data_IF_122660773175
#
_entry.id   IF_122660773175
#
_cell.length_a   1.000
_cell.length_b   1.000
_cell.length_c   1.000
_cell.angle_alpha   90.00
_cell.angle_beta   90.00
_cell.angle_gamma   90.00
#
_symmetry.space_group_name_H-M   'P 1'
#
loop_
_entity.id
_entity.type
_entity.pdbx_description
1 polymer ?
#
# COMPACT_ATOMS: atom_id res chain seq x y z
N UNK A 1 -6.18 1.19 -18.23
CA UNK A 1 -7.25 2.16 -18.05
C UNK A 1 -6.47 3.55 -18.88
N UNK A 2 -7.06 3.67 -20.29
CA UNK A 2 -6.66 5.45 -20.27
C UNK A 2 -6.79 6.41 -19.38
N UNK A 3 -6.48 7.27 -18.95
CA UNK A 3 -6.44 8.34 -17.72
C UNK A 3 -7.38 9.00 -18.94
N UNK A 4 -8.30 9.75 -18.58
CA UNK A 4 -9.09 11.00 -18.88
C UNK A 4 -8.26 11.59 -19.49
N UNK A 5 -8.49 12.27 -21.04
CA UNK A 5 -7.78 13.22 -21.66
C UNK A 5 -8.05 15.01 -20.76
N UNK A 6 -6.93 15.15 -19.96
CA UNK A 6 -6.90 16.65 -19.89
C UNK A 6 -6.88 17.67 -20.75
N UNK A 7 -7.69 18.80 -20.76
CA UNK A 7 -7.49 19.06 -21.73
C UNK A 7 -6.04 20.30 -22.04
N UNK A 8 -5.47 20.24 -23.02
CA UNK A 8 -4.16 20.55 -23.37
C UNK A 8 -3.82 21.92 -22.65
N UNK A 9 -5.13 22.96 -23.02
CA UNK A 9 -4.53 24.27 -22.48
C UNK A 9 -4.53 24.45 -20.77
N UNK A 10 -5.82 23.32 -19.79
CA UNK A 10 -4.84 23.12 -18.54
C UNK A 10 -4.00 21.89 -18.23
N UNK A 11 -3.21 21.41 -18.94
CA UNK A 11 -2.22 21.12 -18.37
C UNK A 11 -1.01 21.98 -18.73
N UNK A 12 -0.82 22.81 -20.13
CA UNK A 12 0.05 23.63 -19.89
C UNK A 12 0.12 24.52 -18.61
N UNK A 13 -1.16 25.61 -18.42
CA UNK A 13 -1.66 26.26 -17.42
C UNK A 13 -0.59 25.43 -16.30
N UNK A 14 -1.08 24.59 -15.46
CA UNK A 14 -0.58 23.59 -14.48
C UNK A 14 0.79 23.40 -14.51
N UNK A 15 1.70 23.05 -15.91
CA UNK A 15 2.83 23.14 -15.90
C UNK A 15 3.46 24.74 -15.80
N UNK A 16 2.91 25.83 -16.10
CA UNK A 16 3.83 27.01 -15.90
C UNK A 16 3.26 27.37 -15.13
N UNK A 17 2.09 27.15 -13.78
CA UNK A 17 1.97 28.03 -12.42
C UNK A 17 1.65 26.75 -11.55
N UNK A 18 2.07 25.36 -11.58
CA UNK A 18 1.65 24.79 -10.77
C UNK A 18 3.29 24.83 -9.28
N UNK A 19 2.82 24.15 -8.10
CA UNK A 19 3.79 23.68 -7.34
C UNK A 19 4.88 22.50 -8.19
N UNK A 20 6.23 22.25 -7.85
CA UNK A 20 6.94 21.28 -8.21
C UNK A 20 6.52 20.16 -8.43
N UNK A 21 5.70 19.65 -7.46
CA UNK A 21 5.04 18.28 -7.83
C UNK A 21 4.01 18.49 -8.85
N UNK A 22 2.95 19.13 -9.02
CA UNK A 22 2.07 19.30 -9.44
C UNK A 22 2.88 19.44 -11.51
N UNK A 23 3.71 19.96 -11.15
CA UNK A 23 4.33 20.72 -12.73
C UNK A 23 5.34 19.11 -13.05
N UNK A 24 5.89 18.80 -11.99
CA UNK A 24 6.42 17.33 -12.85
C UNK A 24 5.51 16.14 -12.73
N UNK A 25 4.84 16.08 -11.86
CA UNK A 25 2.96 14.69 -12.76
C UNK A 25 2.80 15.37 -13.85
N UNK A 26 2.35 16.46 -14.20
CA UNK A 26 1.76 17.09 -15.36
C UNK A 26 2.50 16.91 -16.87
N UNK A 27 4.12 16.79 -16.60
CA UNK A 27 5.13 16.45 -17.55
C UNK A 27 5.36 15.16 -17.92
N UNK A 28 5.57 14.24 -17.09
CA UNK A 28 5.52 12.82 -16.72
C UNK A 28 4.71 12.01 -17.59
N UNK A 29 2.77 12.38 -16.87
CA UNK A 29 1.94 11.57 -17.54
C UNK A 29 1.39 12.42 -18.88
N UNK A 30 1.73 13.60 -19.11
CA UNK A 30 1.05 13.95 -20.00
C UNK A 30 2.10 14.27 -21.48
N UNK A 31 3.31 15.23 -21.55
CA UNK A 31 3.82 15.35 -21.96
C UNK A 31 4.91 14.41 -22.79
N UNK A 32 5.88 14.08 -21.79
CA UNK A 32 6.73 12.73 -22.06
C UNK A 32 6.82 11.60 -21.25
N UNK A 33 5.99 10.46 -21.27
CA UNK A 33 5.85 9.72 -20.43
C UNK A 33 7.01 8.65 -20.66
N UNK A 34 7.85 8.78 -21.89
CA UNK A 34 8.93 7.47 -22.52
C UNK A 34 9.98 8.57 -21.53
N UNK A 35 10.29 9.50 -21.08
CA UNK A 35 11.56 9.89 -20.37
C UNK A 35 11.05 11.28 -19.53
N UNK A 36 11.42 11.13 -18.22
CA UNK A 36 10.91 12.62 -16.75
C UNK A 36 11.64 13.84 -17.61
N UNK A 37 11.41 14.82 -17.44
CA UNK A 37 11.74 15.88 -17.44
C UNK A 37 12.40 15.80 -16.10
N UNK A 38 14.22 16.04 -16.21
CA UNK A 38 15.09 15.68 -15.18
C UNK A 38 15.19 17.21 -14.68
N UNK A 39 14.90 18.30 -15.11
CA UNK A 39 14.42 19.67 -14.23
C UNK A 39 13.86 20.08 -13.49
N UNK A 40 12.59 19.64 -13.79
CA UNK A 40 11.22 19.28 -12.93
C UNK A 40 11.74 17.98 -12.24
N UNK A 41 12.42 17.15 -12.22
CA UNK A 41 12.32 16.27 -11.38
C UNK A 41 13.74 16.96 -10.46
N UNK A 42 14.40 17.41 -10.53
CA UNK A 42 15.48 17.68 -9.57
C UNK A 42 14.63 18.80 -8.71
N UNK A 43 13.89 20.20 -9.46
CA UNK A 43 13.44 21.28 -8.78
C UNK A 43 12.35 20.58 -7.82
N UNK A 44 11.64 19.59 -8.22
CA UNK A 44 10.18 18.64 -7.14
C UNK A 44 11.65 17.64 -5.91
N UNK A 45 12.77 17.01 -6.26
CA UNK A 45 13.64 16.49 -5.04
C UNK A 45 14.10 18.11 -4.29
N UNK A 46 14.27 19.19 -4.90
CA UNK A 46 14.99 19.71 -3.81
C UNK A 46 13.64 20.59 -3.11
N UNK A 47 12.34 20.53 -3.51
CA UNK A 47 11.23 21.37 -2.62
C UNK A 47 11.42 20.92 -1.15
N UNK A 48 10.90 21.71 -0.27
CA UNK A 48 11.26 21.66 1.21
C UNK A 48 10.05 20.46 1.81
N UNK A 49 8.95 20.39 0.81
CA UNK A 49 7.97 19.27 1.77
C UNK A 49 8.62 17.48 1.32
N UNK A 50 9.24 17.66 0.12
CA UNK A 50 9.61 16.10 -0.27
C UNK A 50 10.78 15.77 0.35
N UNK A 51 11.90 17.18 0.55
CA UNK A 51 12.91 16.73 1.53
C UNK A 51 12.46 16.62 2.58
N UNK A 52 12.03 17.43 3.46
CA UNK A 52 10.96 16.79 5.35
C UNK A 52 10.52 15.24 5.03
N UNK A 53 9.79 15.02 4.33
CA UNK A 53 8.98 13.66 3.66
C UNK A 53 9.83 12.70 3.87
N UNK A 54 10.91 12.80 3.23
CA UNK A 54 12.32 12.06 2.92
C UNK A 54 13.29 12.07 3.81
N UNK A 55 13.62 12.78 4.26
CA UNK A 55 14.56 13.07 5.74
C UNK A 55 13.53 12.15 7.35
N UNK A 56 11.72 12.33 7.22
CA UNK A 56 10.98 11.63 8.34
C UNK A 56 11.34 10.63 7.87
N UNK A 57 10.73 10.14 6.50
CA UNK A 57 10.97 7.99 6.07
C UNK A 57 12.41 7.60 6.18
N UNK A 58 13.19 8.25 5.89
CA UNK A 58 14.22 8.00 6.22
C UNK A 58 14.66 7.30 7.56
N UNK A 59 14.13 8.58 8.67
CA UNK A 59 14.28 8.10 10.22
C UNK A 59 13.49 7.20 10.74
N UNK A 60 12.40 6.77 10.04
CA UNK A 60 11.43 5.89 10.44
C UNK A 60 11.63 4.64 9.70
N UNK A 61 12.54 4.62 8.42
CA UNK A 61 12.70 2.98 7.89
C UNK A 61 13.98 2.64 8.72
N UNK A 62 14.59 3.04 9.53
CA UNK A 62 15.57 2.71 10.37
C UNK A 62 14.94 1.71 11.94
N UNK A 63 13.93 2.28 12.04
CA UNK A 63 13.01 1.23 13.36
C UNK A 63 12.12 0.46 13.08
N UNK A 64 11.87 -0.18 13.95
CA UNK A 64 11.42 -1.74 13.61
C UNK A 64 9.97 -1.86 14.29
N UNK A 65 9.74 -0.54 15.01
CA UNK A 65 8.39 -1.21 15.69
C UNK A 65 7.00 -0.82 14.91
N UNK A 66 5.87 -1.38 14.99
CA UNK A 66 5.02 -1.33 14.57
C UNK A 66 4.15 0.25 14.49
N UNK A 67 4.17 0.82 15.70
CA UNK A 67 3.96 2.77 15.84
C UNK A 67 4.71 3.03 14.98
N UNK A 68 5.40 2.52 14.36
CA UNK A 68 6.42 3.80 13.28
C UNK A 68 5.75 3.43 11.73
N UNK A 69 5.51 2.00 11.29
CA UNK A 69 4.64 1.67 10.51
C UNK A 69 3.45 1.95 10.31
N UNK A 70 2.22 1.88 11.32
CA UNK A 70 1.03 2.12 11.30
C UNK A 70 0.65 3.34 12.29
N UNK A 71 -0.35 3.93 12.09
CA UNK A 71 -0.93 5.18 12.94
C UNK A 71 -1.24 6.12 12.10
N UNK A 72 -2.39 7.25 13.16
CA UNK A 72 -3.17 7.99 12.43
C UNK A 72 -2.72 9.69 12.21
N UNK A 73 -1.13 9.85 12.36
CA UNK A 73 -0.17 10.62 12.20
C UNK A 73 0.34 10.91 10.87
N UNK A 74 0.70 11.84 10.62
CA UNK A 74 2.03 12.05 9.15
C UNK A 74 3.00 11.75 9.51
N UNK A 75 3.51 11.24 10.42
CA UNK A 75 4.70 10.54 10.98
C UNK A 75 4.80 9.28 11.00
N UNK A 76 3.51 8.50 10.28
CA UNK A 76 4.23 7.00 9.99
C UNK A 76 4.32 6.52 8.61
N UNK A 77 5.21 5.56 8.37
CA UNK A 77 5.75 5.01 6.60
C UNK A 77 4.44 5.09 5.95
N UNK A 78 2.98 4.47 6.61
CA UNK A 78 2.32 4.35 6.06
C UNK A 78 1.22 5.48 5.73
N UNK A 79 1.44 6.85 5.81
CA UNK A 79 1.01 8.25 5.83
C UNK A 79 2.22 8.43 4.59
N UNK A 80 3.73 8.52 4.95
CA UNK A 80 4.64 9.19 4.35
C UNK A 80 4.96 8.66 2.65
N UNK A 81 4.70 7.48 2.84
CA UNK A 81 5.23 6.93 1.55
C UNK A 81 4.14 7.35 0.58
N UNK A 82 2.72 6.74 0.68
CA UNK A 82 1.80 7.52 -0.16
C UNK A 82 2.05 9.15 -0.61
N UNK A 83 2.31 9.89 0.33
CA UNK A 83 2.39 11.44 -0.01
C UNK A 83 3.30 11.95 -0.99
N UNK A 84 5.01 10.55 -0.77
CA UNK A 84 5.88 11.14 -1.62
C UNK A 84 5.29 10.69 -3.05
N UNK A 85 4.54 9.22 -3.13
CA UNK A 85 4.26 8.64 -4.69
C UNK A 85 3.02 9.91 -5.12
N UNK A 86 2.20 10.43 -4.25
CA UNK A 86 1.42 11.31 -4.68
C UNK A 86 2.00 12.21 -5.03
N UNK A 87 3.30 12.61 -4.89
CA UNK A 87 4.07 14.01 -5.73
C UNK A 87 4.97 13.41 -6.91
N UNK A 88 4.62 11.48 -6.90
CA UNK A 88 5.55 11.10 -8.14
C UNK A 88 6.91 10.88 -7.54
N UNK A 89 7.29 10.98 -6.27
CA UNK A 89 8.31 10.97 -5.61
C UNK A 89 8.40 9.06 -5.91
N UNK A 90 8.97 8.63 -6.26
CA UNK A 90 9.14 6.90 -6.25
C UNK A 90 10.56 6.17 -6.33
N UNK A 91 10.94 4.89 -6.60
CA UNK A 91 12.28 4.23 -6.29
C UNK A 91 13.21 4.45 -7.85
N UNK A 92 12.67 5.36 -8.47
CA UNK A 92 13.57 6.06 -9.87
C UNK A 92 14.47 7.28 -8.96
N UNK A 93 13.92 7.81 -8.00
CA UNK A 93 14.56 8.97 -7.24
C UNK A 93 15.85 8.49 -6.93
N UNK A 94 16.98 8.77 -7.00
CA UNK A 94 18.15 8.13 -6.06
C UNK A 94 17.88 8.20 -4.46
N UNK A 95 17.13 9.47 -4.16
CA UNK A 95 16.84 10.25 -2.78
C UNK A 95 16.29 9.06 -2.06
N UNK A 96 15.05 9.08 -2.66
CA UNK A 96 14.26 8.28 -2.25
C UNK A 96 14.61 6.67 -1.61
N UNK A 97 15.37 6.17 -2.86
CA UNK A 97 15.75 4.59 -2.71
C UNK A 97 16.78 4.60 -1.63
N UNK A 98 17.80 5.75 -1.64
CA UNK A 98 18.60 5.47 -0.29
C UNK A 98 17.94 6.06 0.99
N UNK A 99 16.54 6.64 0.94
CA UNK A 99 16.05 6.80 2.43
C UNK A 99 15.37 5.55 2.81
N UNK A 100 14.76 4.66 1.88
CA UNK A 100 14.00 3.32 2.01
C UNK A 100 14.78 1.90 2.26
N UNK A 101 16.11 2.09 1.33
CA UNK A 101 17.14 1.16 1.56
C UNK A 101 16.88 0.10 3.03
N UNK A 102 16.72 0.76 3.71
CA UNK A 102 16.83 -0.17 5.28
C UNK A 102 15.82 -0.69 5.45
N UNK A 103 14.46 -0.61 5.32
CA UNK A 103 12.98 -1.07 5.04
C UNK A 103 12.96 -1.96 4.10
N UNK A 104 13.82 -1.83 3.12
CA UNK A 104 13.97 -3.64 2.31
C UNK A 104 15.03 -3.89 2.66
N UNK A 105 16.12 -3.35 3.31
CA UNK A 105 17.27 -4.90 4.13
C UNK A 105 16.55 -5.25 5.23
N UNK A 106 16.01 -4.86 5.92
CA UNK A 106 14.68 -5.34 6.75
C UNK A 106 14.21 -6.38 6.35
N UNK A 107 13.17 -6.57 4.90
CA UNK A 107 12.62 -7.23 4.34
C UNK A 107 13.46 -8.35 3.95
N UNK A 108 14.73 -8.50 3.84
CA UNK A 108 15.57 -9.30 3.58
C UNK A 108 16.32 -10.29 4.22
N UNK A 109 15.75 -9.71 5.89
CA UNK A 109 16.89 -10.34 6.52
C UNK A 109 16.02 -10.26 7.99
N UNK A 110 14.69 -10.03 7.61
CA UNK A 110 13.49 -10.96 8.59
C UNK A 110 13.56 -12.37 8.10
N UNK A 111 13.52 -13.08 9.54
CA UNK A 111 12.92 -14.49 9.33
C UNK A 111 11.59 -14.13 9.75
N UNK A 112 10.44 -14.26 9.46
CA UNK A 112 9.18 -13.89 9.65
C UNK A 112 8.48 -15.01 10.93
N UNK A 113 9.45 -15.19 12.08
CA UNK A 113 8.77 -15.38 13.34
C UNK A 113 8.22 -15.11 13.68
N UNK A 114 6.66 -16.11 13.46
CA UNK A 114 5.57 -15.26 14.07
C UNK A 114 5.13 -15.97 15.27
N UNK A 115 4.75 -14.44 16.45
CA UNK A 115 4.14 -15.24 17.77
C UNK A 115 3.10 -14.27 18.05
N UNK A 116 2.26 -13.01 16.86
CA UNK A 116 1.92 -12.02 17.50
C UNK A 116 0.92 -11.61 15.78
N UNK A 117 -0.55 -12.06 16.35
CA UNK A 117 -1.61 -11.85 15.48
C UNK A 117 -0.99 -10.31 14.59
N UNK A 118 -0.21 -9.73 15.34
CA UNK A 118 -0.13 -8.48 14.12
C UNK A 118 1.75 -8.85 13.37
N UNK A 119 2.04 -9.66 13.65
CA UNK A 119 3.41 -9.81 13.00
C UNK A 119 3.63 -9.67 11.97
N UNK A 120 2.77 -9.49 11.00
CA UNK A 120 2.75 -9.56 9.31
C UNK A 120 1.67 -8.55 9.03
N UNK A 121 1.15 -7.88 9.83
CA UNK A 121 0.30 -6.88 10.06
C UNK A 121 0.83 -5.16 9.18
N UNK A 122 1.76 -5.27 9.50
CA UNK A 122 3.00 -4.09 8.98
C UNK A 122 3.67 -4.01 7.73
N UNK A 123 3.74 -5.20 7.21
CA UNK A 123 4.00 -5.89 6.02
C UNK A 123 3.01 -5.99 5.11
N UNK A 124 1.74 -6.05 5.55
CA UNK A 124 0.59 -6.05 4.45
C UNK A 124 0.28 -4.79 4.50
N UNK A 125 0.54 -3.66 5.49
CA UNK A 125 0.45 -2.22 5.35
C UNK A 125 1.43 -1.82 4.02
N UNK A 126 2.64 -1.87 4.48
CA UNK A 126 3.89 -1.26 3.59
C UNK A 126 3.92 -2.03 2.35
N UNK A 127 4.09 -3.32 1.81
CA UNK A 127 4.24 -3.64 0.78
C UNK A 127 3.25 -3.29 -0.10
N UNK A 128 2.17 -2.95 -0.91
CA UNK A 128 1.70 -2.17 -1.35
C UNK A 128 2.52 -0.79 -1.99
N UNK A 129 2.73 -0.17 -1.41
CA UNK A 129 3.36 1.33 -1.11
C UNK A 129 4.87 1.05 -1.74
N UNK A 130 5.61 0.14 -1.45
CA UNK A 130 6.82 -0.47 -1.90
C UNK A 130 7.02 -1.16 -3.52
N UNK A 131 5.50 -1.84 -3.86
CA UNK A 131 5.83 -2.08 -5.14
C UNK A 131 4.64 -0.93 -5.95
N UNK A 132 4.21 0.01 -5.43
CA UNK A 132 3.53 0.95 -6.13
C UNK A 132 4.66 2.26 -6.44
N UNK A 133 5.78 2.13 -5.77
CA UNK A 133 6.98 2.93 -5.96
C UNK A 133 8.03 2.22 -6.98
N UNK A 134 7.81 0.83 -7.16
CA UNK A 134 8.62 0.12 -7.92
C UNK A 134 9.47 -0.64 -7.83
N UNK A 135 9.78 -0.82 -6.38
CA UNK A 135 10.43 -1.65 -6.03
C UNK A 135 10.20 -3.12 -6.53
N UNK A 136 10.86 -4.36 -6.62
CA UNK A 136 10.72 -5.67 -6.90
C UNK A 136 11.43 -6.91 -6.27
N UNK A 137 12.00 -6.55 -5.29
CA UNK A 137 12.99 -7.15 -4.66
C UNK A 137 12.14 -8.44 -4.84
N UNK A 138 13.10 -9.77 -4.15
CA UNK A 138 12.77 -11.17 -4.43
C UNK A 138 11.62 -11.30 -3.35
N UNK A 139 12.18 -11.10 -2.28
CA UNK A 139 10.94 -11.30 -0.77
C UNK A 139 10.58 -10.63 -0.42
N UNK A 140 10.28 -8.91 -1.26
CA UNK A 140 8.97 -8.53 -1.33
C UNK A 140 7.84 -9.18 -2.32
N UNK A 141 7.89 -9.29 -3.70
CA UNK A 141 7.60 -9.90 -4.51
C UNK A 141 6.93 -11.54 -3.62
N UNK A 142 7.47 -12.26 -3.39
CA UNK A 142 7.29 -13.82 -2.07
C UNK A 142 6.27 -13.12 -1.26
N UNK A 143 6.37 -12.48 -0.62
CA UNK A 143 5.90 -11.91 0.24
C UNK A 143 4.22 -11.65 0.11
N UNK A 144 4.14 -10.69 -1.07
CA UNK A 144 3.13 -10.37 -1.98
C UNK A 144 2.42 -11.55 -2.67
N UNK A 145 3.52 -12.72 -3.44
CA UNK A 145 2.41 -13.69 -3.74
C UNK A 145 1.91 -14.94 -2.89
N UNK A 146 2.80 -15.07 -1.68
CA UNK A 146 2.39 -15.51 -0.47
C UNK A 146 0.87 -15.33 -0.21
N UNK A 147 0.97 -14.09 -0.05
CA UNK A 147 0.06 -13.47 0.86
C UNK A 147 -1.28 -13.42 -0.32
N UNK A 148 -1.38 -13.39 -1.75
CA UNK A 148 -1.85 -13.78 -2.85
C UNK A 148 -2.84 -15.03 -3.03
N UNK A 149 -1.91 -15.66 -2.89
CA UNK A 149 -2.35 -17.46 -2.77
C UNK A 149 -3.26 -17.24 -1.22
N UNK A 150 -2.75 -17.15 0.03
CA UNK A 150 -3.94 -17.19 0.97
C UNK A 150 -5.08 -16.71 1.28
N UNK A 151 -5.18 -14.90 0.50
CA UNK A 151 -6.31 -14.05 0.70
C UNK A 151 -7.34 -14.66 -0.48
N UNK A 152 -6.80 -15.51 -1.59
CA UNK A 152 -7.73 -15.77 -3.23
C UNK A 152 -8.00 -16.90 -2.94
N UNK A 153 -7.59 -17.75 -2.02
CA UNK A 153 -7.91 -19.28 -1.41
C UNK A 153 -9.14 -19.04 -0.10
N UNK A 154 -9.26 -18.11 0.23
CA UNK A 154 -10.02 -17.84 1.84
C UNK A 154 -11.98 -17.06 0.14
N UNK A 155 -10.95 -15.79 -0.66
CA UNK A 155 -12.25 -15.41 -1.79
C UNK A 155 -12.66 -16.23 -2.61
N UNK A 156 -12.00 -17.62 -2.91
CA UNK A 156 -12.83 -18.27 -3.83
C UNK A 156 -14.24 -19.08 -3.18
N UNK A 157 -13.87 -18.96 -1.65
CA UNK A 157 -15.08 -19.59 -1.19
C UNK A 157 -16.42 -18.98 -1.49
N UNK A 158 -16.40 -17.30 -1.54
CA UNK A 158 -17.43 -16.25 -1.79
C UNK A 158 -18.23 -16.61 -0.22
N UNK A 159 -17.49 -16.98 1.11
CA UNK A 159 -18.51 -17.01 2.25
C UNK A 159 -18.20 -15.23 2.85
N UNK A 160 -19.13 -15.19 3.16
CA UNK A 160 -19.29 -13.92 4.14
C UNK A 160 -19.60 -13.67 5.25
N UNK A 161 -19.57 -14.63 6.17
CA UNK A 161 -19.63 -15.16 7.46
C UNK A 161 -18.21 -14.69 8.09
N UNK A 162 -18.26 -13.13 8.44
CA UNK A 162 -16.43 -13.01 8.37
C UNK A 162 -16.39 -13.27 10.26
N UNK A 163 -17.75 -12.77 11.43
CA UNK A 163 -18.08 -11.99 12.38
C UNK A 163 -18.12 -13.04 13.32
N UNK A 164 -17.59 -12.99 14.73
CA UNK A 164 -17.93 -14.07 15.87
C UNK A 164 -18.80 -13.18 16.56
N UNK A 165 -19.43 -13.82 17.45
CA UNK A 165 -20.46 -13.43 18.78
C UNK A 165 -19.32 -12.20 19.80
N UNK A 166 -19.09 -11.29 19.57
CA UNK A 166 -18.57 -10.61 20.54
C UNK A 166 -18.54 -10.98 21.87
N UNK A 167 -19.86 -11.67 22.49
CA UNK A 167 -19.68 -11.85 24.19
C UNK A 167 -18.76 -13.29 24.52
N UNK A 168 -18.56 -13.95 23.18
CA UNK A 168 -17.50 -14.99 23.03
C UNK A 168 -15.99 -14.72 23.49
N UNK A 169 -15.46 -13.24 23.68
CA UNK A 169 -14.13 -13.01 23.57
C UNK A 169 -14.24 -11.81 24.85
N UNK A 170 -13.03 -12.53 25.68
CA UNK A 170 -12.77 -11.67 26.77
C UNK A 170 -12.03 -10.30 26.39
N UNK A 171 -12.05 -9.12 27.14
CA UNK A 171 -10.46 -7.92 27.05
C UNK A 171 -11.27 -7.00 25.69
N UNK A 172 -11.69 -7.13 25.04
CA UNK A 172 -12.24 -5.81 24.45
C UNK A 172 -12.52 -4.69 25.08
N UNK A 173 -11.28 -3.52 24.81
CA UNK A 173 -11.41 -2.44 25.01
C UNK A 173 -13.15 -1.95 24.88
N UNK A 174 -13.53 -0.84 25.72
CA UNK A 174 -14.79 0.02 25.42
C UNK A 174 -14.98 0.42 24.26
N UNK A 175 -13.96 1.41 23.19
CA UNK A 175 -14.18 2.08 22.41
C UNK A 175 -14.39 0.93 21.36
N UNK A 176 -14.24 -0.38 21.27
CA UNK A 176 -14.31 -1.66 20.45
C UNK A 176 -15.79 -2.29 20.85
N UNK A 177 -16.45 -1.91 21.83
CA UNK A 177 -17.52 -3.04 22.50
C UNK A 177 -19.00 -3.16 21.82
N UNK A 178 -18.72 -1.55 20.92
CA UNK A 178 -20.24 -1.62 19.83
C UNK A 178 -19.56 -2.30 18.58
N UNK A 179 -18.79 -2.65 18.41
CA UNK A 179 -17.89 -3.34 17.16
C UNK A 179 -18.03 -4.85 16.83
N UNK A 180 -18.67 -5.03 15.34
CA UNK A 180 -18.60 -6.98 15.45
C UNK A 180 -16.80 -7.03 15.81
N UNK A 181 -16.78 -8.43 16.07
CA UNK A 181 -15.46 -8.89 16.17
C UNK A 181 -15.28 -10.15 15.15
N UNK A 182 -14.30 -10.31 14.54
CA UNK A 182 -13.70 -10.67 12.73
C UNK A 182 -13.64 -12.08 14.00
N UNK A 183 -13.74 -13.06 13.46
CA UNK A 183 -13.59 -14.71 13.88
C UNK A 183 -12.14 -14.94 13.86
N UNK A 184 -11.71 -14.67 14.60
CA UNK A 184 -9.70 -15.00 15.42
C UNK A 184 -9.04 -16.31 14.43
N UNK A 185 -9.99 -17.48 14.33
CA UNK A 185 -9.28 -18.29 13.23
C UNK A 185 -9.48 -17.77 11.55
N UNK A 186 -9.54 -16.45 11.27
CA UNK A 186 -9.43 -15.78 10.10
C UNK A 186 -8.29 -15.02 10.10
N UNK A 187 -7.85 -14.82 11.04
CA UNK A 187 -6.23 -13.95 11.51
C UNK A 187 -5.35 -14.79 12.67
N UNK A 188 -5.60 -16.37 12.64
CA UNK A 188 -4.58 -16.73 13.63
C UNK A 188 -2.98 -16.83 13.60
N UNK A 189 -1.83 -16.52 14.15
CA UNK A 189 -0.34 -15.95 13.97
C UNK A 189 -0.38 -15.19 12.93
N UNK A 190 -1.29 -14.28 12.75
CA UNK A 190 -1.22 -12.78 11.60
C UNK A 190 -1.62 -13.42 10.06
N UNK A 191 -2.32 -14.33 9.82
CA UNK A 191 -2.48 -14.94 9.22
C UNK A 191 -3.84 -14.50 8.42
N UNK A 192 -3.98 -13.35 8.48
CA UNK A 192 -4.67 -12.48 7.99
C UNK A 192 -5.93 -13.07 6.51
N UNK A 193 -6.30 -14.30 6.30
CA UNK A 193 -6.88 -14.85 5.49
C UNK A 193 -7.87 -14.31 4.40
N UNK A 194 -8.63 -13.24 5.50
CA UNK A 194 -9.42 -11.95 4.47
C UNK A 194 -8.63 -11.32 4.04
N UNK A 195 -9.15 -10.14 2.67
CA UNK A 195 -8.73 -9.46 2.21
C UNK A 195 -8.74 -8.12 2.65
N UNK A 196 -8.02 -7.17 2.65
CA UNK A 196 -7.91 -5.88 3.26
C UNK A 196 -7.76 -4.65 2.24
N UNK A 197 -8.07 -3.51 2.34
CA UNK A 197 -8.06 -3.13 1.42
C UNK A 197 -6.29 -2.61 1.03
N UNK A 198 -5.33 -2.78 1.18
CA UNK A 198 -3.48 -2.53 1.18
C UNK A 198 -3.37 -3.64 0.03
N UNK A 199 -4.65 -5.34 0.27
CA UNK A 199 -4.61 -6.12 -0.36
C UNK A 199 -4.43 -5.50 -2.25
N UNK A 200 -5.59 -4.62 -2.46
CA UNK A 200 -6.08 -4.45 -3.49
C UNK A 200 -5.21 -3.58 -4.51
N UNK A 201 -4.34 -2.47 -3.17
CA UNK A 201 -3.64 -1.72 -3.44
C UNK A 201 -2.08 -2.66 -4.18
N UNK A 202 -1.53 -3.34 -3.37
CA UNK A 202 -0.64 -4.28 -3.75
C UNK A 202 -0.62 -5.06 -4.99
N UNK A 203 -1.75 -5.50 -5.26
CA UNK A 203 -2.17 -6.55 -6.54
C UNK A 203 -2.56 -5.75 -7.57
N UNK A 204 -3.33 -4.44 -7.48
CA UNK A 204 -2.97 -3.26 -8.72
C UNK A 204 -1.49 -3.15 -9.10
N UNK A 205 -0.62 -2.42 -8.18
CA UNK A 205 0.89 -3.01 -8.87
C UNK A 205 1.20 -3.85 -9.42
N UNK A 206 1.05 -4.77 -9.11
CA UNK A 206 1.74 -6.35 -9.85
C UNK A 206 0.85 -6.78 -10.88
N UNK A 207 -0.52 -5.95 -10.84
CA UNK A 207 -1.68 -6.48 -12.36
C UNK A 207 -1.15 -6.91 -13.46
N UNK A 208 -0.43 -5.31 -13.93
CA UNK A 208 0.10 -6.26 -15.22
C UNK A 208 1.21 -6.70 -15.88
N UNK A 209 1.90 -6.95 -14.90
CA UNK A 209 3.37 -7.84 -14.77
C UNK A 209 2.67 -9.52 -14.41
N UNK A 210 1.69 -9.59 -13.87
CA UNK A 210 1.71 -10.59 -13.18
C UNK A 210 1.05 -12.29 -14.01
N UNK A 211 1.39 -13.39 -13.53
CA UNK A 211 1.31 -14.58 -14.65
C UNK A 211 -0.19 -14.54 -15.14
N UNK A 212 -1.18 -15.24 -15.72
CA UNK A 212 -2.27 -15.27 -15.72
C UNK A 212 -2.86 -16.26 -14.82
N UNK A 213 -2.17 -16.79 -14.15
CA UNK A 213 -2.64 -17.61 -12.59
C UNK A 213 -3.10 -16.61 -11.71
N UNK A 214 -1.85 -16.00 -11.38
CA UNK A 214 -1.75 -14.56 -10.34
C UNK A 214 -3.27 -13.56 -10.57
N UNK A 215 -2.95 -13.34 -12.08
CA UNK A 215 -4.47 -12.44 -12.20
C UNK A 215 -5.81 -13.22 -11.96
N UNK A 216 -5.63 -14.14 -12.53
CA UNK A 216 -7.31 -14.91 -11.76
C UNK A 216 -7.21 -14.73 -10.69
N UNK A 217 -6.10 -15.15 -9.81
CA UNK A 217 -6.52 -14.95 -8.25
C UNK A 217 -6.58 -13.57 -7.74
N UNK A 218 -6.06 -12.61 -8.47
CA UNK A 218 -6.14 -11.06 -7.99
C UNK A 218 -8.14 -10.96 -8.93
N UNK A 219 -8.41 -11.27 -9.85
CA UNK A 219 -9.76 -11.36 -10.60
C UNK A 219 -10.44 -11.50 -9.33
N UNK A 220 -10.34 -12.88 -8.44
CA UNK A 220 -11.04 -13.39 -7.56
C UNK A 220 -11.12 -12.68 -6.64
N UNK A 221 -10.11 -12.12 -5.81
CA UNK A 221 -10.29 -11.33 -4.54
C UNK A 221 -11.36 -9.82 -5.13
N UNK A 222 -10.87 -9.45 -6.63
CA UNK A 222 -12.04 -8.58 -6.51
C UNK A 222 -13.03 -8.68 -6.91
N UNK A 223 -13.79 -9.84 -7.13
CA UNK A 223 -15.29 -10.31 -7.28
C UNK A 223 -15.64 -10.29 -5.69
N UNK A 224 -14.77 -10.97 -4.90
CA UNK A 224 -15.23 -10.95 -3.25
C UNK A 224 -15.55 -9.48 -2.89
N UNK A 225 -14.34 -8.95 -3.06
CA UNK A 225 -14.68 -7.28 -2.91
C UNK A 225 -15.86 -6.21 -3.64
N UNK A 226 -15.92 -6.66 -4.19
CA UNK A 226 -17.04 -6.15 -5.23
C UNK A 226 -18.45 -6.93 -5.09
N UNK A 227 -18.98 -8.23 -4.34
CA UNK A 227 -19.82 -8.65 -4.48
C UNK A 227 -20.68 -8.14 -3.28
N UNK A 228 -22.13 -7.83 -3.25
CA UNK A 228 -23.16 -7.21 -2.95
C UNK A 228 -23.32 -7.84 -1.02
N UNK A 229 -23.12 -9.19 -1.08
CA UNK A 229 -22.58 -9.29 0.61
C UNK A 229 -21.74 -8.86 1.29
N UNK A 230 -20.65 -7.92 0.83
CA UNK A 230 -19.31 -7.67 1.04
C UNK A 230 -19.70 -6.12 0.94
N UNK A 231 -20.17 -5.81 0.41
CA UNK A 231 -20.58 -4.64 0.16
C UNK A 231 -21.72 -4.22 1.53
N UNK A 232 -22.72 -4.97 2.29
CA UNK A 232 -23.12 -4.39 3.32
C UNK A 232 -22.78 -5.23 4.35
N UNK A 233 -21.43 -5.16 4.91
CA UNK A 233 -20.59 -5.20 5.70
C UNK A 233 -20.59 -3.70 6.80
N UNK A 234 -20.57 -3.98 7.75
CA UNK A 234 -20.89 -2.46 8.66
C UNK A 234 -19.65 -1.63 8.28
N UNK A 235 -19.14 0.02 8.26
CA UNK A 235 -18.33 0.80 8.03
C UNK A 235 -17.13 0.42 8.71
N UNK A 236 -16.36 0.34 8.24
CA UNK A 236 -14.65 -0.06 8.94
C UNK A 236 -14.63 -1.02 8.63
N UNK A 237 -15.23 -2.10 7.92
CA UNK A 237 -14.73 -3.80 7.82
C UNK A 237 -14.61 -3.67 5.98
N UNK A 238 -13.28 -3.63 5.97
CA UNK A 238 -12.92 -3.42 4.05
C UNK A 238 -12.29 -2.50 3.81
#
# INVERSE_FOLDING_TARGET
MRLPEIPSAVAERLLGSGCPAIRYQISRDFHSPAAPDEDLRHTLAQSNDVQRLLQDGARLALNKHFSTVHGSTNHHLENILPMLLDRGVDASFPAFRQSFQPLLEQWNTSDFAQSHCFCQFENIVLAPFLLEAGFRDENLMDFTRRRLDLVSAFCGRMDFDLFGEQASYKGIPKAFQSRRVIRPELYENGAYQFPLIYDLYAYRAIYREAAPRERAQIDAVVRYVMADAYQRFPKGYG
#
